data_IF_430693312597
#
_entry.id   IF_430693312597
#
_cell.length_a   1.000
_cell.length_b   1.000
_cell.length_c   1.000
_cell.angle_alpha   90.00
_cell.angle_beta   90.00
_cell.angle_gamma   90.00
#
_symmetry.space_group_name_H-M   'P 1'
#
loop_
_entity.id
_entity.type
_entity.pdbx_description
1 polymer ?
#
# COMPACT_ATOMS: atom_id res chain seq x y z
N UNK A 1 16.97 -14.73 -7.08
CA UNK A 1 15.27 -15.05 -6.32
C UNK A 1 15.04 -15.63 -7.18
N UNK A 2 14.34 -17.33 -7.38
CA UNK A 2 14.17 -18.04 -8.22
C UNK A 2 12.63 -17.87 -8.07
N UNK A 3 11.50 -18.27 -8.92
CA UNK A 3 10.06 -18.56 -8.38
C UNK A 3 9.50 -19.26 -7.29
N UNK A 4 10.00 -19.67 -7.01
CA UNK A 4 9.48 -20.60 -5.91
C UNK A 4 9.53 -19.72 -4.20
N UNK A 5 10.57 -18.77 -4.62
CA UNK A 5 10.51 -17.65 -3.59
C UNK A 5 9.70 -16.48 -3.35
N UNK A 6 9.01 -16.06 -4.90
CA UNK A 6 8.18 -15.34 -5.54
C UNK A 6 7.06 -15.83 -4.79
N UNK A 7 6.83 -17.01 -4.62
CA UNK A 7 5.02 -17.79 -4.73
C UNK A 7 5.53 -17.90 -2.85
N UNK A 8 6.17 -18.22 -2.13
CA UNK A 8 6.36 -18.22 -0.74
C UNK A 8 6.05 -16.76 0.47
N UNK A 9 6.52 -15.54 -0.75
CA UNK A 9 5.98 -14.25 -0.23
C UNK A 9 4.54 -14.32 -0.77
N UNK A 10 4.01 -14.16 -1.30
CA UNK A 10 2.24 -14.38 -1.68
C UNK A 10 1.85 -15.45 -0.86
N UNK A 11 2.50 -16.85 -0.69
CA UNK A 11 1.58 -17.53 0.17
C UNK A 11 1.88 -17.29 1.84
N UNK A 12 2.26 -16.14 2.28
CA UNK A 12 2.53 -15.45 3.64
C UNK A 12 0.99 -13.92 4.04
N UNK A 13 0.64 -14.01 2.99
CA UNK A 13 -0.37 -12.50 3.19
C UNK A 13 -2.07 -13.51 4.01
N UNK A 14 -2.33 -12.44 4.80
CA UNK A 14 -3.97 -12.68 5.21
C UNK A 14 -4.58 -13.03 4.68
N UNK A 15 -6.00 -14.07 4.59
CA UNK A 15 -7.12 -14.77 4.49
C UNK A 15 -7.67 -13.21 5.15
N UNK A 16 -9.06 -12.50 3.82
CA UNK A 16 -9.83 -11.41 3.88
C UNK A 16 -11.20 -12.03 4.12
N UNK A 17 -12.22 -11.26 4.95
CA UNK A 17 -13.23 -11.88 5.34
C UNK A 17 -14.14 -10.51 5.84
N UNK A 18 -15.27 -10.20 4.82
CA UNK A 18 -16.03 -9.79 4.64
C UNK A 18 -17.43 -10.18 5.36
N UNK A 19 -18.15 -9.64 6.05
CA UNK A 19 -18.94 -10.07 6.79
C UNK A 19 -20.68 -8.99 7.27
N UNK A 20 -21.56 -8.91 6.20
CA UNK A 20 -22.62 -7.84 6.11
C UNK A 20 -21.65 -6.56 6.44
N UNK A 21 -20.69 -6.11 5.59
CA UNK A 21 -20.00 -4.86 5.86
C UNK A 21 -20.88 -3.67 5.23
N UNK A 22 -21.01 -2.84 5.81
CA UNK A 22 -21.76 -1.71 5.53
C UNK A 22 -21.00 -0.05 5.99
N UNK A 23 -20.96 0.68 5.06
CA UNK A 23 -20.27 1.88 5.08
C UNK A 23 -21.36 2.73 4.38
N UNK A 24 -21.78 3.77 5.50
CA UNK A 24 -22.84 5.33 5.18
C UNK A 24 -21.79 5.87 5.28
N UNK A 25 -21.83 7.16 4.23
CA UNK A 25 -20.98 8.58 4.76
C UNK A 25 -21.80 9.66 4.85
N UNK A 26 -22.34 10.28 5.52
CA UNK A 26 -23.74 10.98 5.47
C UNK A 26 -24.94 10.79 5.62
N UNK A 27 -25.81 10.98 4.41
CA UNK A 27 -26.75 10.07 4.00
C UNK A 27 -26.45 9.11 2.98
N UNK A 28 -25.84 8.55 2.11
CA UNK A 28 -25.11 7.82 1.27
C UNK A 28 -24.65 6.70 1.69
N UNK A 29 -25.28 5.35 1.43
CA UNK A 29 -24.69 4.00 1.47
C UNK A 29 -23.84 3.99 0.19
N UNK A 30 -22.54 3.57 0.83
CA UNK A 30 -21.73 3.30 -0.33
C UNK A 30 -21.03 2.03 -0.53
N UNK A 31 -21.58 1.38 0.70
CA UNK A 31 -21.39 -0.68 0.29
C UNK A 31 -22.76 -1.19 1.46
N UNK A 32 -23.07 -1.83 0.97
CA UNK A 32 -24.46 -2.29 1.86
C UNK A 32 -24.07 -3.90 1.67
N UNK A 33 -24.49 -4.26 3.04
CA UNK A 33 -24.09 -5.60 3.07
C UNK A 33 -22.99 -6.51 2.82
N UNK A 34 -21.87 -6.04 2.35
CA UNK A 34 -20.88 -6.53 1.70
C UNK A 34 -20.49 -8.15 2.21
N UNK A 35 -20.59 -9.47 1.66
CA UNK A 35 -20.11 -10.45 1.90
C UNK A 35 -19.23 -10.84 1.05
N UNK A 36 -18.07 -11.12 1.15
CA UNK A 36 -17.31 -12.32 0.23
C UNK A 36 -16.33 -12.76 1.46
N UNK A 37 -15.05 -13.54 0.77
CA UNK A 37 -14.01 -14.03 1.18
C UNK A 37 -12.94 -13.76 0.11
N UNK A 38 -11.71 -13.86 0.67
CA UNK A 38 -9.91 -13.67 -0.18
C UNK A 38 -9.17 -14.94 0.45
N UNK A 39 -8.99 -15.50 -0.06
CA UNK A 39 -8.27 -16.61 -0.12
C UNK A 39 -6.64 -16.07 0.79
N UNK A 40 -6.21 -16.59 1.41
CA UNK A 40 -4.79 -16.21 1.70
C UNK A 40 -3.64 -16.40 0.56
N UNK A 41 -2.83 -16.08 0.29
CA UNK A 41 -1.66 -15.78 -0.79
C UNK A 41 -2.56 -15.95 -2.23
N UNK A 42 -3.93 -15.53 -2.55
CA UNK A 42 -4.32 -15.36 -3.77
C UNK A 42 -4.04 -13.84 -4.09
N UNK A 43 -4.82 -13.68 -5.19
CA UNK A 43 -4.28 -12.18 -6.27
C UNK A 43 -5.90 -12.35 -6.57
N UNK A 44 -6.78 -10.96 -5.97
CA UNK A 44 -8.32 -10.49 -6.42
C UNK A 44 -8.16 -9.20 -7.34
N UNK A 45 -9.08 -9.10 -7.95
CA UNK A 45 -8.63 -7.84 -8.93
C UNK A 45 -10.22 -7.72 -8.80
N UNK A 46 -10.51 -6.27 -7.72
CA UNK A 46 -11.60 -5.35 -7.85
C UNK A 46 -11.96 -4.56 -9.30
N UNK A 47 -13.00 -4.89 -9.50
CA UNK A 47 -13.66 -4.29 -10.99
C UNK A 47 -15.03 -3.71 -10.91
N UNK A 48 -15.40 -3.10 -11.80
CA UNK A 48 -16.68 -1.93 -11.55
C UNK A 48 -16.41 -0.24 -12.03
N UNK A 49 -17.91 0.24 -12.07
CA UNK A 49 -17.76 1.58 -12.35
C UNK A 49 -17.08 2.56 -11.71
N UNK A 50 -16.99 3.84 -12.18
CA UNK A 50 -16.26 4.96 -10.89
C UNK A 50 -17.66 5.32 -10.68
N UNK A 51 -17.27 5.48 -8.98
CA UNK A 51 -18.19 5.63 -7.76
C UNK A 51 -18.71 4.30 -7.39
N UNK A 52 -18.78 3.26 -7.86
CA UNK A 52 -19.04 1.82 -7.26
C UNK A 52 -18.38 1.53 -6.01
N UNK A 53 -17.83 2.39 -5.08
CA UNK A 53 -17.53 2.02 -3.77
C UNK A 53 -16.16 1.14 -3.67
N UNK A 54 -15.51 0.66 -4.65
CA UNK A 54 -14.15 0.01 -4.76
C UNK A 54 -12.97 0.85 -3.90
N UNK A 55 -12.62 2.58 -3.92
CA UNK A 55 -12.05 2.50 -2.99
C UNK A 55 -11.98 2.50 -1.64
N UNK A 56 -13.33 3.05 -1.64
CA UNK A 56 -14.61 3.00 0.09
C UNK A 56 -14.10 1.63 0.38
N UNK A 57 -13.65 0.39 -0.02
CA UNK A 57 -14.09 -0.65 0.47
C UNK A 57 -12.26 -1.66 0.71
N UNK A 58 -11.60 -0.65 0.05
CA UNK A 58 -10.05 -0.97 0.15
C UNK A 58 -9.81 0.34 1.07
N UNK A 59 -9.99 0.99 1.68
CA UNK A 59 -10.09 2.15 2.80
C UNK A 59 -10.71 1.31 4.00
N UNK A 60 -11.74 0.84 3.68
CA UNK A 60 -12.36 -0.18 5.12
C UNK A 60 -11.46 -1.27 5.30
N UNK A 61 -10.74 -1.88 4.39
CA UNK A 61 -10.31 -2.87 4.64
C UNK A 61 -9.01 -2.22 5.62
N UNK A 62 -8.74 -1.14 5.43
CA UNK A 62 -7.35 -0.77 5.92
C UNK A 62 -7.67 -0.26 6.76
N UNK A 63 -9.21 -0.52 7.41
CA UNK A 63 -9.49 0.74 9.13
C UNK A 63 -9.22 2.27 8.60
N UNK A 64 -9.50 2.93 7.45
CA UNK A 64 -9.68 4.05 6.94
C UNK A 64 -11.23 4.73 7.09
N UNK A 65 -11.72 3.93 7.55
CA UNK A 65 -13.56 4.45 7.49
C UNK A 65 -13.87 3.47 8.32
N UNK A 66 -15.20 4.56 9.00
CA UNK A 66 -16.48 3.34 9.88
C UNK A 66 -16.88 2.37 9.53
N UNK A 67 -17.40 1.39 9.44
CA UNK A 67 -17.95 0.70 8.62
C UNK A 67 -19.19 -0.16 10.54
N UNK A 68 -20.09 -0.49 9.77
CA UNK A 68 -20.89 -1.96 10.39
C UNK A 68 -20.71 -3.06 10.11
N UNK A 69 -21.04 -4.28 10.52
CA UNK A 69 -20.68 -5.25 10.09
C UNK A 69 -19.44 -6.16 10.67
N UNK A 70 -18.76 -7.37 10.25
CA UNK A 70 -17.59 -7.56 9.97
C UNK A 70 -16.28 -7.93 9.65
N UNK A 71 -15.50 -7.33 9.98
CA UNK A 71 -13.83 -7.51 8.93
C UNK A 71 -13.07 -8.34 9.64
N UNK A 72 -12.40 -9.25 8.72
CA UNK A 72 -11.45 -10.31 9.29
C UNK A 72 -10.15 -10.00 8.54
N UNK A 73 -9.24 -9.86 9.21
CA UNK A 73 -7.83 -10.63 8.80
C UNK A 73 -7.57 -12.08 9.39
N UNK A 74 -7.55 -12.78 8.45
CA UNK A 74 -6.74 -14.13 8.94
C UNK A 74 -5.39 -14.55 8.59
N UNK A 75 -4.49 -14.32 9.17
CA UNK A 75 -2.89 -14.94 8.95
C UNK A 75 -2.93 -16.12 9.17
N UNK A 76 -1.98 -16.26 8.59
CA UNK A 76 -1.86 -17.91 8.79
C UNK A 76 -1.01 -18.34 9.58
N UNK A 77 0.09 -17.31 10.47
CA UNK A 77 0.96 -17.36 11.06
C UNK A 77 0.72 -15.92 12.09
N UNK A 78 2.01 -15.02 12.43
CA UNK A 78 1.91 -13.98 13.50
C UNK A 78 1.52 -12.32 12.51
N UNK A 79 0.84 -11.76 12.32
CA UNK A 79 0.62 -10.84 11.82
C UNK A 79 1.45 -10.18 11.36
N UNK A 80 1.52 -9.85 10.13
CA UNK A 80 2.72 -9.08 9.47
C UNK A 80 2.15 -7.37 8.85
N UNK A 81 2.66 -6.95 8.26
CA UNK A 81 2.68 -5.67 7.23
C UNK A 81 1.88 -5.91 6.20
N UNK A 82 1.01 -4.67 6.05
CA UNK A 82 0.13 -4.87 4.64
C UNK A 82 0.67 -3.20 4.18
N UNK A 83 1.29 -3.49 3.00
CA UNK A 83 1.81 -2.60 2.17
C UNK A 83 0.41 -1.96 1.44
N UNK A 84 0.04 -0.60 1.19
CA UNK A 84 -1.09 0.07 0.37
C UNK A 84 -0.51 1.05 -0.75
N UNK A 85 -0.73 0.89 -1.90
CA UNK A 85 -0.18 1.50 -3.14
C UNK A 85 -1.31 2.21 -3.52
N UNK A 86 -1.61 3.88 -3.50
CA UNK A 86 -3.02 4.57 -3.69
C UNK A 86 -2.73 5.14 -4.95
N UNK A 87 -3.66 5.14 -5.48
CA UNK A 87 -4.11 5.45 -6.66
C UNK A 87 -3.04 6.47 -7.12
N UNK A 88 -3.37 7.25 -6.45
CA UNK A 88 -2.83 9.16 -6.56
C UNK A 88 -1.45 8.92 -5.10
N UNK A 89 -0.45 9.74 -5.13
CA UNK A 89 0.39 10.46 -3.82
C UNK A 89 -0.04 11.39 -4.15
N UNK A 90 -0.65 12.31 -3.59
CA UNK A 90 -1.07 13.25 -3.26
C UNK A 90 0.44 13.81 -2.43
N UNK A 91 1.30 14.67 -3.18
CA UNK A 91 2.76 14.92 -3.09
C UNK A 91 3.18 16.50 -2.90
N UNK A 92 3.28 17.15 -2.55
CA UNK A 92 3.31 18.55 -2.17
C UNK A 92 4.62 19.05 -3.08
N UNK A 93 4.62 19.23 -4.50
CA UNK A 93 5.54 19.92 -5.20
C UNK A 93 6.46 20.59 -4.75
N UNK A 94 6.34 21.48 -3.93
CA UNK A 94 7.18 22.79 -2.86
C UNK A 94 8.11 22.17 -2.08
N UNK A 95 7.61 21.12 -1.69
CA UNK A 95 8.85 19.82 -0.63
C UNK A 95 10.11 19.59 -1.25
N UNK A 96 11.56 20.05 -0.78
CA UNK A 96 12.30 19.86 -1.44
C UNK A 96 13.14 18.46 -0.92
N UNK A 97 12.10 17.65 -0.96
CA UNK A 97 12.54 16.04 -0.27
C UNK A 97 12.90 15.36 -1.75
N UNK A 98 14.05 14.53 -1.38
CA UNK A 98 14.30 13.68 -2.72
C UNK A 98 14.19 12.49 -2.68
N UNK A 99 14.35 11.62 -3.44
CA UNK A 99 13.69 9.63 -3.46
C UNK A 99 14.42 9.10 -2.11
N UNK A 100 15.83 9.36 -1.94
CA UNK A 100 16.20 9.05 -0.75
C UNK A 100 16.14 9.51 0.20
N UNK A 101 15.25 10.45 0.54
CA UNK A 101 14.41 11.55 1.66
C UNK A 101 13.26 10.80 2.15
N UNK A 102 12.69 10.35 0.96
CA UNK A 102 11.10 9.93 0.91
C UNK A 102 11.35 8.70 1.64
N UNK A 103 12.22 7.62 0.63
CA UNK A 103 12.13 6.29 1.27
C UNK A 103 12.78 6.15 2.75
N UNK A 104 13.67 6.79 3.30
CA UNK A 104 14.48 6.90 4.47
C UNK A 104 13.24 7.34 5.50
N UNK A 105 12.03 8.81 4.97
CA UNK A 105 11.43 8.66 6.39
C UNK A 105 10.10 7.84 6.62
N UNK A 106 9.72 6.90 5.07
CA UNK A 106 9.12 6.00 5.25
C UNK A 106 9.72 4.69 5.92
N UNK A 107 10.97 4.33 5.76
CA UNK A 107 11.42 3.21 6.29
C UNK A 107 12.48 3.46 7.28
N UNK A 108 13.09 4.60 7.84
CA UNK A 108 13.87 4.49 9.12
C UNK A 108 12.62 5.47 10.39
N UNK A 109 13.24 5.03 11.75
CA UNK A 109 12.79 6.02 12.60
C UNK A 109 13.46 7.02 13.24
N UNK A 110 14.65 7.05 12.33
CA UNK A 110 15.65 8.60 12.54
C UNK A 110 15.39 9.54 11.05
N UNK A 111 15.21 10.75 11.75
CA UNK A 111 14.50 11.87 10.98
C UNK A 111 15.67 11.59 9.58
N UNK A 112 14.45 12.00 8.38
CA UNK A 112 15.12 11.75 7.01
C UNK A 112 16.21 12.78 6.59
N UNK A 113 16.68 14.15 7.56
CA UNK A 113 17.33 15.07 7.20
C UNK A 113 19.03 14.86 7.60
N UNK A 114 18.75 13.67 8.47
CA UNK A 114 19.91 13.15 9.02
C UNK A 114 20.32 12.24 8.27
N UNK A 115 20.12 12.30 6.95
CA UNK A 115 20.49 11.19 5.78
C UNK A 115 19.40 9.81 6.01
N UNK A 116 20.27 8.71 5.45
CA UNK A 116 19.98 7.64 4.86
C UNK A 116 21.00 6.88 5.81
N UNK A 117 20.20 6.05 6.81
CA UNK A 117 21.02 5.09 7.66
C UNK A 117 21.87 4.04 6.62
N UNK A 118 23.28 3.38 7.41
CA UNK A 118 23.64 2.26 6.43
C UNK A 118 22.76 0.86 6.38
N UNK A 119 21.92 0.65 7.86
CA UNK A 119 21.23 -0.01 7.80
C UNK A 119 20.15 -0.48 6.59
N UNK A 120 19.55 0.55 6.24
CA UNK A 120 18.55 0.85 4.87
C UNK A 120 18.76 1.12 3.38
N UNK A 121 20.36 1.21 3.45
CA UNK A 121 20.85 1.96 2.86
C UNK A 121 20.58 0.84 1.19
N UNK A 122 21.10 -0.69 1.50
CA UNK A 122 20.96 -1.79 0.73
C UNK A 122 20.12 -2.36 -0.10
N UNK A 123 19.09 -2.48 0.78
CA UNK A 123 17.58 -2.24 1.13
C UNK A 123 16.86 -1.75 0.01
N UNK A 124 17.08 -0.21 0.26
CA UNK A 124 16.51 0.88 -0.59
C UNK A 124 16.79 0.63 -1.83
N UNK A 125 18.36 0.10 -1.74
CA UNK A 125 19.26 0.35 -3.15
C UNK A 125 18.41 -0.57 -3.98
N UNK A 126 18.33 -2.03 -3.81
CA UNK A 126 17.80 -2.55 -4.69
C UNK A 126 16.13 -3.07 -4.41
N UNK A 127 15.59 -2.07 -3.82
CA UNK A 127 13.78 -2.10 -4.08
C UNK A 127 14.30 -0.91 -5.27
N UNK A 128 15.11 0.14 -5.19
CA UNK A 128 14.71 1.40 -6.46
C UNK A 128 15.66 1.03 -7.75
N UNK A 129 16.14 -0.47 -7.17
CA UNK A 129 16.66 -1.11 -9.04
C UNK A 129 15.89 -2.11 -9.36
N UNK A 130 14.97 -2.64 -8.67
CA UNK A 130 13.77 -3.03 -8.90
C UNK A 130 13.04 -2.38 -9.71
N UNK A 131 12.46 -1.32 -9.64
CA UNK A 131 11.90 -0.21 -10.29
C UNK A 131 12.53 0.62 -11.48
N UNK A 132 13.74 0.12 -11.08
CA UNK A 132 14.75 0.74 -12.35
C UNK A 132 14.65 2.80 -12.10
N UNK A 133 14.34 3.17 -10.77
CA UNK A 133 14.61 4.39 -10.10
C UNK A 133 16.07 5.12 -9.24
N UNK A 134 17.24 3.67 -9.68
CA UNK A 134 18.38 4.02 -8.89
C UNK A 134 19.32 5.18 -8.98
N UNK A 135 19.22 5.88 -10.54
CA UNK A 135 19.47 6.99 -11.14
C UNK A 135 18.53 8.34 -10.20
N UNK A 136 17.95 8.26 -9.78
CA UNK A 136 16.68 9.13 -9.59
C UNK A 136 17.13 9.55 -7.96
N UNK A 137 17.47 8.72 -7.29
CA UNK A 137 17.36 8.66 -5.71
C UNK A 137 17.89 10.09 -5.09
N UNK A 138 18.65 11.10 -5.82
CA UNK A 138 19.27 12.75 -5.90
C UNK A 138 17.93 12.94 -6.27
N UNK A 139 17.00 13.02 -6.99
CA UNK A 139 16.24 13.91 -7.80
C UNK A 139 15.13 14.17 -6.93
N UNK A 140 14.44 15.28 -6.79
CA UNK A 140 13.36 15.61 -5.98
C UNK A 140 12.39 15.10 -6.55
N UNK A 141 11.04 14.80 -4.98
CA UNK A 141 9.99 14.22 -5.62
C UNK A 141 9.33 14.71 -6.68
N UNK A 142 9.55 16.14 -6.29
CA UNK A 142 8.86 17.23 -7.06
C UNK A 142 8.84 17.43 -8.71
N UNK A 143 9.82 17.03 -8.73
CA UNK A 143 10.26 16.74 -10.25
C UNK A 143 10.05 15.33 -10.98
N UNK A 144 9.33 14.40 -10.09
CA UNK A 144 9.16 12.94 -11.03
C UNK A 144 7.92 13.08 -11.37
N UNK A 145 7.91 12.48 -12.77
CA UNK A 145 6.82 12.10 -13.36
C UNK A 145 5.40 11.54 -12.76
N UNK A 146 4.48 11.64 -13.04
CA UNK A 146 3.31 11.13 -12.46
C UNK A 146 3.52 9.29 -12.35
N UNK A 147 4.16 8.70 -13.42
CA UNK A 147 4.30 7.53 -13.77
C UNK A 147 5.98 6.56 -12.79
N UNK A 148 6.76 8.01 -12.42
CA UNK A 148 7.84 7.33 -11.70
C UNK A 148 7.70 7.52 -10.22
N UNK A 149 6.37 8.25 -9.90
CA UNK A 149 6.24 8.62 -8.50
C UNK A 149 5.33 7.18 -8.03
N UNK A 150 4.72 6.57 -9.14
CA UNK A 150 3.92 5.35 -8.86
C UNK A 150 4.73 3.84 -8.94
N UNK A 151 5.86 4.41 -9.19
CA UNK A 151 7.25 3.16 -9.14
C UNK A 151 7.51 2.80 -7.84
#
# INVERSE_FOLDING_TARGET
MTAAQHLDIVSQGPGIEFNQVSLTLGRTTILDQVHFNVRAGSVHALVGPNGGGKSSLIKTLLGQTPHQGQLSLLWPAAPGLIGYVPQALEFDRGLPMTVDDFMAAMCQRRPAFLGLSKHYAAAIGEALERVGMQDKRKRRMGALSGGERQR
#
